data_IF_442037240756
#
_entry.id   IF_442037240756
#
_cell.length_a   1.000
_cell.length_b   1.000
_cell.length_c   1.000
_cell.angle_alpha   90.00
_cell.angle_beta   90.00
_cell.angle_gamma   90.00
#
_symmetry.space_group_name_H-M   'P 1'
#
loop_
_entity.id
_entity.type
_entity.pdbx_description
1 polymer ?
#
# COMPACT_ATOMS: atom_id res chain seq x y z
N UNK A 1 -17.25 -19.40 17.65
CA UNK A 1 -16.89 -18.83 18.83
C UNK A 1 -18.42 -17.69 18.54
N UNK A 2 -18.62 -16.94 19.71
CA UNK A 2 -19.83 -15.72 19.51
C UNK A 2 -19.17 -14.27 19.61
N UNK A 3 -19.00 -13.75 18.53
CA UNK A 3 -18.51 -12.27 18.02
C UNK A 3 -19.41 -11.23 18.75
N UNK A 4 -18.45 -10.23 19.72
CA UNK A 4 -19.18 -9.67 21.18
C UNK A 4 -19.74 -8.23 19.86
N UNK A 5 -21.53 -8.16 19.83
CA UNK A 5 -21.76 -6.56 19.17
C UNK A 5 -21.82 -5.95 20.46
N UNK A 6 -21.05 -4.85 20.27
CA UNK A 6 -21.40 -3.73 21.08
C UNK A 6 -21.99 -2.47 19.90
N UNK A 7 -23.13 -1.85 20.59
CA UNK A 7 -23.60 -0.94 20.27
C UNK A 7 -23.19 -0.81 18.43
N UNK A 8 -23.77 -1.94 17.43
CA UNK A 8 -23.80 -1.90 15.81
C UNK A 8 -22.41 -2.44 15.31
N UNK A 9 -21.26 -2.24 16.25
CA UNK A 9 -19.92 -2.58 15.86
C UNK A 9 -19.81 -3.78 16.66
N UNK A 10 -18.99 -4.72 15.35
CA UNK A 10 -18.61 -5.90 15.55
C UNK A 10 -16.90 -6.17 15.72
N UNK A 11 -16.53 -6.32 17.07
CA UNK A 11 -15.54 -6.75 17.71
C UNK A 11 -14.96 -8.01 17.50
N UNK A 12 -13.27 -8.13 17.36
CA UNK A 12 -12.66 -9.21 17.40
C UNK A 12 -12.41 -9.40 18.75
N UNK A 13 -12.43 -11.24 18.91
CA UNK A 13 -12.79 -11.94 20.13
C UNK A 13 -11.33 -13.12 20.91
N UNK A 14 -10.38 -11.76 19.35
CA UNK A 14 -8.70 -12.77 19.86
C UNK A 14 -8.19 -11.07 20.00
N UNK A 15 -8.25 -9.68 19.24
CA UNK A 15 -7.75 -8.57 19.81
C UNK A 15 -8.25 -7.50 20.33
N UNK A 16 -9.91 -7.77 20.23
CA UNK A 16 -10.72 -6.52 20.60
C UNK A 16 -10.63 -5.43 19.76
N UNK A 17 -10.21 -5.88 18.52
CA UNK A 17 -9.88 -4.65 17.46
C UNK A 17 -11.78 -4.44 16.61
N UNK A 18 -11.66 -3.34 15.95
CA UNK A 18 -13.14 -3.10 15.06
C UNK A 18 -13.20 -3.74 13.87
N UNK A 19 -13.73 -4.78 13.94
CA UNK A 19 -14.29 -5.47 12.52
C UNK A 19 -14.70 -5.32 11.30
N UNK A 20 -14.20 -5.15 10.32
CA UNK A 20 -14.66 -4.69 8.92
C UNK A 20 -15.46 -5.72 8.26
N UNK A 21 -17.09 -4.80 8.47
CA UNK A 21 -18.20 -5.49 7.27
C UNK A 21 -17.54 -5.48 5.93
N UNK A 22 -17.41 -6.61 5.32
CA UNK A 22 -17.87 -6.42 3.76
C UNK A 22 -19.18 -7.58 3.51
N UNK A 23 -20.09 -6.83 2.68
CA UNK A 23 -20.88 -7.35 1.84
C UNK A 23 -21.12 -8.25 1.41
N UNK A 24 -21.54 -9.61 1.20
CA UNK A 24 -21.13 -10.67 0.83
C UNK A 24 -21.88 -10.43 -1.36
N UNK A 25 -20.93 -10.17 -1.90
CA UNK A 25 -20.74 -9.88 -3.47
C UNK A 25 -21.70 -11.05 -4.36
N UNK A 26 -22.13 -10.55 -4.91
CA UNK A 26 -22.95 -11.67 -6.57
C UNK A 26 -21.74 -12.52 -7.00
N UNK A 27 -22.06 -14.08 -7.07
CA UNK A 27 -21.62 -15.10 -7.42
C UNK A 27 -20.68 -14.63 -8.88
N UNK A 28 -19.44 -15.09 -8.50
CA UNK A 28 -18.74 -14.38 -9.68
C UNK A 28 -17.98 -16.10 -10.57
N UNK A 29 -17.95 -15.97 -11.92
CA UNK A 29 -17.71 -17.22 -12.64
C UNK A 29 -16.13 -16.75 -12.59
N UNK A 30 -15.22 -17.80 -12.19
CA UNK A 30 -13.70 -17.97 -12.33
C UNK A 30 -13.54 -18.89 -12.97
N UNK A 31 -12.86 -19.09 -14.22
CA UNK A 31 -12.31 -20.52 -14.79
C UNK A 31 -13.47 -21.58 -14.96
N UNK A 32 -14.80 -21.07 -15.29
CA UNK A 32 -16.09 -22.09 -16.05
C UNK A 32 -16.64 -22.05 -14.63
N UNK A 33 -15.94 -22.51 -13.46
CA UNK A 33 -16.91 -23.18 -11.83
C UNK A 33 -17.25 -21.61 -11.58
N UNK A 34 -18.52 -22.00 -10.68
CA UNK A 34 -18.95 -20.93 -10.08
C UNK A 34 -18.52 -21.08 -8.67
N UNK A 35 -18.15 -20.20 -8.29
CA UNK A 35 -17.33 -19.78 -7.04
C UNK A 35 -18.18 -18.92 -6.11
N UNK A 36 -18.84 -19.83 -5.29
CA UNK A 36 -19.98 -19.38 -4.39
C UNK A 36 -19.33 -18.95 -2.83
N UNK A 37 -17.63 -18.92 -2.88
CA UNK A 37 -16.76 -18.39 -1.45
C UNK A 37 -17.54 -16.96 -0.96
N UNK A 38 -17.63 -16.42 -2.33
CA UNK A 38 -17.66 -14.38 -1.80
C UNK A 38 -18.89 -13.97 -1.94
N UNK A 39 -20.14 -15.03 -1.92
CA UNK A 39 -21.36 -14.58 -1.51
C UNK A 39 -21.74 -14.33 -0.30
N UNK A 40 -21.05 -14.86 0.58
CA UNK A 40 -21.79 -14.96 2.07
C UNK A 40 -21.23 -13.72 2.95
N UNK A 41 -21.48 -13.01 3.39
CA UNK A 41 -21.25 -11.83 4.30
C UNK A 41 -19.80 -11.70 5.36
N UNK A 42 -19.09 -11.57 5.21
CA UNK A 42 -17.87 -11.56 5.39
C UNK A 42 -17.19 -10.74 6.86
N UNK A 43 -16.74 -10.62 8.42
CA UNK A 43 -16.16 -9.72 9.31
C UNK A 43 -14.74 -9.45 9.44
N UNK A 44 -14.19 -9.06 9.04
CA UNK A 44 -12.84 -8.86 8.26
C UNK A 44 -12.11 -7.75 9.85
N UNK A 45 -11.23 -8.76 10.34
CA UNK A 45 -9.74 -8.40 11.73
C UNK A 45 -8.89 -7.97 10.84
N UNK A 46 -8.65 -6.33 10.12
CA UNK A 46 -6.76 -6.44 10.10
C UNK A 46 -5.90 -6.82 10.76
N UNK A 47 -6.25 -6.73 12.33
CA UNK A 47 -4.89 -6.69 12.90
C UNK A 47 -4.87 -8.26 13.31
N UNK A 48 -5.58 -9.01 13.40
CA UNK A 48 -5.42 -10.36 13.04
C UNK A 48 -5.40 -11.27 11.91
N UNK A 49 -5.36 -10.56 10.72
CA UNK A 49 -5.22 -11.11 9.47
C UNK A 49 -6.12 -12.46 9.41
N UNK A 50 -7.66 -12.52 9.98
CA UNK A 50 -8.44 -13.52 10.02
C UNK A 50 -9.88 -12.64 9.52
N UNK A 51 -10.60 -13.71 8.91
CA UNK A 51 -12.47 -12.89 8.77
C UNK A 51 -13.32 -14.13 9.31
N UNK A 52 -13.99 -13.55 9.71
CA UNK A 52 -15.37 -14.44 10.68
C UNK A 52 -16.41 -14.43 9.50
N UNK A 53 -17.18 -15.76 9.20
CA UNK A 53 -18.20 -15.90 8.53
C UNK A 53 -18.94 -16.71 9.40
N UNK A 54 -20.80 -15.79 9.04
CA UNK A 54 -21.42 -16.32 9.89
C UNK A 54 -22.20 -17.74 9.33
N UNK A 55 -22.55 -18.06 9.96
CA UNK A 55 -23.39 -19.29 9.78
C UNK A 55 -24.83 -19.14 9.57
N UNK A 56 -25.02 -19.46 8.33
CA UNK A 56 -26.77 -19.55 8.25
C UNK A 56 -27.76 -18.67 8.94
N UNK A 57 -26.94 -17.59 9.35
CA UNK A 57 -27.85 -16.34 10.06
C UNK A 57 -28.35 -17.11 11.49
N UNK A 58 -27.60 -17.49 12.36
CA UNK A 58 -27.60 -18.88 13.46
C UNK A 58 -27.04 -17.74 14.46
N UNK A 59 -26.51 -16.68 13.98
CA UNK A 59 -25.31 -15.98 14.96
C UNK A 59 -24.45 -16.80 15.57
N UNK A 60 -23.61 -17.41 15.11
CA UNK A 60 -22.58 -18.48 14.69
C UNK A 60 -21.67 -18.36 13.85
N UNK A 61 -20.12 -17.56 13.99
CA UNK A 61 -19.32 -17.47 13.32
C UNK A 61 -17.91 -18.58 13.59
N UNK A 62 -18.25 -19.19 12.20
CA UNK A 62 -16.73 -20.12 11.91
C UNK A 62 -15.14 -19.30 11.58
N UNK A 63 -13.99 -18.63 11.87
CA UNK A 63 -12.60 -18.48 11.77
C UNK A 63 -12.13 -19.48 10.77
N UNK A 64 -11.72 -17.96 9.92
CA UNK A 64 -10.69 -18.62 8.65
C UNK A 64 -9.52 -17.30 8.35
N UNK A 65 -7.71 -18.02 7.97
CA UNK A 65 -6.96 -16.90 7.88
C UNK A 65 -7.08 -16.13 6.48
N UNK A 66 -7.50 -14.55 6.31
CA UNK A 66 -7.07 -14.58 5.24
C UNK A 66 -5.99 -14.86 4.22
N UNK A 67 -6.41 -14.58 2.99
CA UNK A 67 -5.63 -15.07 1.98
C UNK A 67 -4.54 -13.88 1.87
N UNK A 68 -3.23 -14.46 1.82
CA UNK A 68 -2.08 -13.04 1.27
C UNK A 68 -2.26 -12.36 0.52
N UNK A 69 -3.34 -12.51 -0.75
CA UNK A 69 -3.76 -11.23 -1.88
C UNK A 69 -4.25 -10.42 -0.94
N UNK A 70 -5.33 -10.83 -0.13
CA UNK A 70 -6.10 -9.23 0.06
C UNK A 70 -5.56 -8.95 1.57
N UNK A 71 -4.28 -9.10 2.24
CA UNK A 71 -3.42 -8.77 2.44
C UNK A 71 -2.63 -7.52 2.09
N UNK A 72 -2.86 -7.62 0.55
CA UNK A 72 -1.95 -6.52 -0.23
C UNK A 72 -2.60 -4.76 -0.05
N UNK A 73 -1.49 -4.52 1.07
CA UNK A 73 -1.48 -3.33 1.58
C UNK A 73 -1.89 -2.38 0.26
N UNK A 74 -3.23 -1.58 0.99
CA UNK A 74 -3.77 -0.57 -0.46
C UNK A 74 -2.65 -0.11 0.30
N UNK A 75 -1.80 0.20 -1.03
CA UNK A 75 -0.63 1.64 -1.30
C UNK A 75 -1.38 2.91 -1.41
N UNK A 76 -0.92 3.53 -0.07
CA UNK A 76 -2.02 4.99 0.06
C UNK A 76 -1.87 5.56 -1.50
N UNK A 77 -3.52 5.70 -2.12
CA UNK A 77 -4.14 6.43 -3.20
C UNK A 77 -3.70 7.50 -2.95
N UNK A 78 -2.50 8.13 -2.92
CA UNK A 78 -2.11 9.40 -3.11
C UNK A 78 -2.52 10.61 -4.10
N UNK A 79 -2.96 11.16 -4.12
CA UNK A 79 -3.26 12.17 -5.54
C UNK A 79 -2.17 12.90 -5.92
N UNK A 80 -2.28 12.09 -7.16
CA UNK A 80 -1.57 12.40 -8.63
C UNK A 80 -1.17 14.34 -8.65
N UNK A 81 -0.11 14.75 -7.99
CA UNK A 81 -0.49 16.11 -8.07
C UNK A 81 0.51 16.62 -9.56
N UNK A 82 0.45 17.59 -10.08
CA UNK A 82 0.95 17.92 -11.18
C UNK A 82 2.24 18.62 -10.81
N UNK A 83 3.45 18.19 -11.64
CA UNK A 83 4.90 18.84 -11.39
C UNK A 83 5.14 19.89 -11.16
N UNK A 84 4.23 21.10 -11.51
CA UNK A 84 4.08 22.43 -11.67
C UNK A 84 3.34 23.13 -9.87
N UNK A 85 2.72 22.68 -9.46
CA UNK A 85 1.83 22.55 -8.01
C UNK A 85 3.08 21.62 -6.77
N UNK A 86 4.15 21.13 -6.83
CA UNK A 86 4.68 20.69 -5.91
C UNK A 86 5.87 21.79 -6.05
N UNK A 87 5.57 22.16 -4.14
CA UNK A 87 6.73 23.57 -3.77
C UNK A 87 8.13 22.55 -4.03
N UNK A 88 8.87 23.04 -4.39
CA UNK A 88 10.47 22.74 -4.70
C UNK A 88 10.69 22.45 -3.26
N UNK A 89 11.50 21.63 -2.86
CA UNK A 89 12.05 21.40 -1.44
C UNK A 89 13.66 20.67 -1.28
N UNK A 90 14.26 21.40 0.13
CA UNK A 90 15.37 21.22 0.09
C UNK A 90 15.69 19.26 1.13
N UNK A 91 16.55 18.79 0.15
CA UNK A 91 16.50 17.13 0.74
C UNK A 91 18.46 17.10 0.84
N UNK A 92 18.93 16.29 2.14
CA UNK A 92 20.03 16.71 2.49
C UNK A 92 20.32 14.73 2.69
N UNK A 93 21.78 14.08 2.32
CA UNK A 93 21.77 13.02 2.25
C UNK A 93 22.50 12.63 3.88
N UNK A 94 22.30 12.16 4.85
CA UNK A 94 23.02 11.66 5.90
C UNK A 94 24.17 11.25 5.13
N UNK A 95 25.12 11.08 6.81
CA UNK A 95 26.21 9.92 6.39
C UNK A 95 26.35 9.05 5.80
N UNK A 96 25.05 8.50 5.37
CA UNK A 96 24.93 6.81 5.12
C UNK A 96 24.59 6.80 3.63
N UNK A 97 23.96 8.20 3.22
CA UNK A 97 22.99 8.34 1.94
C UNK A 97 21.58 8.63 2.17
N UNK A 98 21.07 8.02 3.11
CA UNK A 98 19.59 8.58 3.14
C UNK A 98 19.69 9.72 3.56
N UNK A 99 17.88 9.66 3.36
CA UNK A 99 16.96 10.77 3.58
C UNK A 99 15.80 10.19 3.99
N UNK A 100 15.11 11.35 4.84
CA UNK A 100 13.58 11.00 5.07
C UNK A 100 12.79 11.44 4.39
N UNK A 101 11.95 10.38 3.85
CA UNK A 101 10.62 10.90 2.74
C UNK A 101 9.97 11.74 3.36
N UNK A 102 9.52 13.09 2.65
CA UNK A 102 8.27 14.03 2.97
C UNK A 102 7.09 13.54 3.05
N UNK A 103 6.89 12.55 2.51
CA UNK A 103 5.71 12.19 2.28
C UNK A 103 5.15 10.51 2.81
N UNK A 104 6.10 9.63 3.15
CA UNK A 104 5.78 8.56 3.95
C UNK A 104 6.66 8.76 5.61
N UNK A 105 7.49 9.58 5.44
CA UNK A 105 7.71 9.43 6.52
C UNK A 105 9.15 8.27 7.00
N UNK A 106 9.74 7.55 5.59
CA UNK A 106 10.49 6.36 5.77
C UNK A 106 11.63 7.02 5.09
N UNK A 107 12.28 5.89 5.33
CA UNK A 107 14.15 6.38 4.69
C UNK A 107 13.91 6.23 2.91
N UNK A 108 14.74 7.00 2.50
CA UNK A 108 14.87 6.75 1.17
C UNK A 108 15.97 7.28 0.72
N UNK A 109 16.57 6.04 -0.52
CA UNK A 109 18.45 6.18 -0.99
C UNK A 109 18.58 7.40 -1.86
N UNK A 110 19.60 8.14 -1.84
CA UNK A 110 20.15 8.84 -2.77
C UNK A 110 21.27 7.86 -3.53
N UNK A 111 20.63 8.18 -5.09
CA UNK A 111 21.34 7.56 -5.93
C UNK A 111 21.98 8.64 -6.87
N UNK A 112 23.15 8.18 -6.63
CA UNK A 112 24.28 9.46 -7.82
C UNK A 112 24.37 9.21 -9.20
N UNK A 113 23.94 9.88 -10.11
CA UNK A 113 24.17 10.33 -11.28
C UNK A 113 25.30 9.55 -12.02
N UNK A 114 25.06 8.62 -12.83
CA UNK A 114 26.14 7.72 -13.48
C UNK A 114 25.87 8.41 -14.58
N UNK A 115 26.91 7.91 -16.20
CA UNK A 115 26.84 8.25 -17.31
C UNK A 115 25.89 7.40 -17.92
N UNK A 116 25.15 7.71 -19.04
CA UNK A 116 24.24 6.86 -19.56
C UNK A 116 25.12 5.64 -19.42
N UNK A 117 24.23 4.20 -19.55
CA UNK A 117 24.99 3.17 -19.19
C UNK A 117 23.34 2.62 -20.67
N UNK A 118 23.78 1.55 -21.41
CA UNK A 118 22.72 0.59 -21.90
C UNK A 118 22.93 -0.38 -21.11
N UNK A 119 20.87 -0.81 -21.11
CA UNK A 119 20.58 -1.28 -19.69
C UNK A 119 19.63 -2.17 -20.96
N UNK A 120 19.32 -3.81 -21.04
CA UNK A 120 18.62 -4.08 -21.78
C UNK A 120 18.49 -3.82 -23.21
N UNK A 121 19.58 -3.02 -24.06
CA UNK A 121 19.22 -2.66 -25.16
C UNK A 121 18.62 -1.44 -25.15
N UNK A 122 18.31 -0.62 -24.32
CA UNK A 122 18.04 1.05 -24.27
C UNK A 122 18.62 1.74 -22.96
N UNK A 123 19.15 2.67 -23.58
CA UNK A 123 19.86 3.63 -22.64
C UNK A 123 19.20 4.27 -21.78
N UNK A 124 19.78 4.08 -20.51
CA UNK A 124 19.05 4.06 -19.37
C UNK A 124 19.37 6.11 -19.03
N UNK A 125 18.20 6.96 -19.36
CA UNK A 125 18.46 7.23 -18.58
C UNK A 125 17.79 8.47 -17.47
N UNK A 126 17.14 7.04 -16.70
CA UNK A 126 16.79 7.55 -15.23
C UNK A 126 18.21 7.25 -14.59
N UNK A 127 19.28 6.66 -14.27
CA UNK A 127 19.96 6.72 -13.35
C UNK A 127 21.17 8.00 -13.94
N UNK A 128 20.77 9.03 -14.49
CA UNK A 128 21.77 9.74 -15.36
C UNK A 128 22.35 11.08 -14.59
N UNK A 129 20.99 11.19 -13.67
CA UNK A 129 21.17 12.74 -12.81
C UNK A 129 20.86 12.25 -10.92
N UNK A 130 21.70 12.77 -10.40
CA UNK A 130 21.69 12.81 -9.14
C UNK A 130 20.27 13.22 -8.32
N UNK A 131 19.54 11.76 -7.87
CA UNK A 131 17.89 11.86 -7.20
C UNK A 131 18.08 11.06 -6.10
N UNK A 132 16.57 10.94 -5.35
CA UNK A 132 16.50 10.57 -4.53
C UNK A 132 15.35 9.33 -4.50
N UNK A 133 15.46 8.30 -4.39
CA UNK A 133 13.91 7.32 -4.60
C UNK A 133 13.90 6.80 -3.09
N UNK A 134 12.20 6.96 -2.97
CA UNK A 134 11.71 6.25 -2.02
C UNK A 134 11.07 4.68 -2.68
N UNK A 135 11.69 3.88 -1.51
CA UNK A 135 10.98 2.33 -1.56
C UNK A 135 9.69 2.10 -1.11
N UNK A 136 9.38 2.65 -0.26
CA UNK A 136 8.45 2.58 0.06
C UNK A 136 6.63 3.38 -0.68
N UNK A 137 7.11 4.54 -1.14
CA UNK A 137 5.81 5.06 -1.53
C UNK A 137 6.07 5.52 -3.72
N UNK A 138 7.15 5.07 -3.94
CA UNK A 138 7.65 4.83 -5.45
C UNK A 138 7.90 6.18 -6.03
N UNK A 139 8.00 7.23 -4.87
CA UNK A 139 8.18 8.84 -4.99
C UNK A 139 9.99 8.71 -5.25
N UNK A 140 9.63 9.59 -6.96
CA UNK A 140 11.52 9.52 -6.90
C UNK A 140 11.81 11.42 -7.04
N UNK A 141 12.45 12.08 -6.29
CA UNK A 141 12.53 13.25 -5.85
C UNK A 141 13.99 13.88 -6.98
N UNK A 142 14.00 14.60 -7.95
CA UNK A 142 15.16 14.91 -8.79
C UNK A 142 15.54 15.96 -8.49
N UNK A 143 16.73 16.67 -8.77
CA UNK A 143 17.15 17.76 -8.64
C UNK A 143 17.11 18.58 -9.19
N UNK A 144 16.43 20.12 -9.14
CA UNK A 144 15.98 21.25 -10.23
C UNK A 144 17.61 21.79 -10.64
N UNK A 145 17.79 21.59 -11.93
CA UNK A 145 19.23 22.34 -12.25
C UNK A 145 20.41 22.22 -11.75
N UNK A 146 21.15 22.98 -11.06
CA UNK A 146 21.89 22.88 -10.26
C UNK A 146 21.94 23.45 -9.22
N UNK A 147 21.06 23.78 -8.81
CA UNK A 147 20.10 23.89 -7.30
C UNK A 147 20.68 22.29 -6.35
N UNK A 148 19.89 22.98 -5.39
CA UNK A 148 19.58 22.33 -3.66
C UNK A 148 18.39 22.04 -3.89
N UNK A 149 17.53 22.31 -4.71
CA UNK A 149 15.77 21.99 -4.51
C UNK A 149 15.64 20.80 -5.18
N UNK A 150 14.66 19.44 -4.54
CA UNK A 150 14.51 18.48 -5.39
C UNK A 150 13.28 18.52 -5.52
N UNK A 151 12.30 18.40 -6.82
CA UNK A 151 10.93 18.08 -7.27
C UNK A 151 10.78 17.06 -7.27
N UNK A 152 9.71 16.11 -6.67
CA UNK A 152 9.18 14.58 -6.90
C UNK A 152 8.53 14.61 -7.78
N UNK A 153 8.13 13.56 -8.52
CA UNK A 153 7.21 12.89 -9.28
C UNK A 153 6.76 11.20 -8.91
N UNK A 154 5.59 10.65 -8.90
CA UNK A 154 5.65 9.44 -8.87
C UNK A 154 5.57 8.44 -10.34
N UNK A 155 6.30 7.41 -9.82
CA UNK A 155 6.66 6.44 -10.86
C UNK A 155 5.49 5.48 -11.57
#
# INVERSE_FOLDING_TARGET
>A
MSVTKLKSVYLCPKCGGILRYEEGGAVSVREGRVDMSTTLPKYICDNCGIYYQELLRSGFFDEFPLPREEREEKKPQHKLLRTGDIEPMELHKDANGQCVCPRCGELMDFVEGQPVRIVDGKPDMENVKDHFRCPHCDSVYRRIATTDYFQWSEK
#
